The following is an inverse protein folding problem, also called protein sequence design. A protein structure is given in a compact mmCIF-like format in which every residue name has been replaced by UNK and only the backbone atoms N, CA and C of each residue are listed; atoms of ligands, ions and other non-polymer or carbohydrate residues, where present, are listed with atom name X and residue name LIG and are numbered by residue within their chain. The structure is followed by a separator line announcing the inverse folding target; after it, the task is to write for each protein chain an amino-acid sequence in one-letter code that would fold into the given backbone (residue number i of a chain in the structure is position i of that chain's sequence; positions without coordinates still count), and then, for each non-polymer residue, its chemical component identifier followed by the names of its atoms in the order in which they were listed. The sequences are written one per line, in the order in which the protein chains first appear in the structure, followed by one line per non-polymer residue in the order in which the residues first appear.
data_IF_314590434472
#
_entry.id   IF_314590434472
#
_cell.length_a   1.000
_cell.length_b   1.000
_cell.length_c   1.000
_cell.angle_alpha   90.00
_cell.angle_beta   90.00
_cell.angle_gamma   90.00
#
_symmetry.space_group_name_H-M   'P 1'
#
loop_
_entity.id
_entity.type
_entity.pdbx_description
1 polymer ?
#
# COMPACT_ATOMS: atom_id res chain seq x y z
N UNK A 1 -24.76 -6.38 5.65
CA UNK A 1 -24.17 -7.18 4.20
C UNK A 1 -22.43 -7.09 4.59
N UNK A 2 -21.84 -8.61 4.71
CA UNK A 2 -20.68 -8.82 4.60
C UNK A 2 -20.03 -7.98 3.40
N UNK A 3 -18.87 -7.56 3.36
CA UNK A 3 -17.77 -6.94 2.47
C UNK A 3 -16.91 -8.38 2.47
N UNK A 4 -16.55 -8.70 0.62
CA UNK A 4 -15.82 -9.61 0.76
C UNK A 4 -14.75 -9.20 -0.63
N UNK A 5 -13.74 -9.22 -0.32
CA UNK A 5 -12.19 -9.05 -1.41
C UNK A 5 -12.14 -9.95 -2.06
N UNK A 6 -12.39 -10.33 -3.29
CA UNK A 6 -11.94 -11.64 -4.18
C UNK A 6 -10.25 -11.56 -4.31
N UNK A 7 -9.95 -12.33 -3.98
CA UNK A 7 -8.26 -12.67 -4.75
C UNK A 7 -8.39 -13.74 -5.73
N UNK A 8 -7.19 -13.06 -6.58
CA UNK A 8 -6.67 -14.39 -7.68
C UNK A 8 -5.20 -14.36 -7.92
N UNK A 9 -5.11 -15.61 -7.38
CA UNK A 9 -3.16 -16.04 -8.05
C UNK A 9 -2.99 -15.26 -8.87
N UNK A 10 -1.61 -15.12 -9.34
CA UNK A 10 -1.44 -14.80 -10.84
C UNK A 10 -0.53 -15.93 -11.11
N UNK A 11 -0.25 -16.20 -12.26
CA UNK A 11 0.26 -17.89 -13.07
C UNK A 11 1.29 -18.43 -11.99
N UNK A 12 2.66 -17.51 -11.65
CA UNK A 12 3.43 -18.01 -11.15
C UNK A 12 3.94 -17.79 -10.03
N UNK A 13 2.71 -17.90 -9.45
CA UNK A 13 2.50 -17.63 -7.93
C UNK A 13 1.92 -19.48 -7.52
N UNK A 14 2.91 -19.75 -6.32
CA UNK A 14 2.69 -21.24 -5.54
C UNK A 14 0.85 -20.99 -5.16
N UNK A 15 0.46 -22.16 -5.82
CA UNK A 15 -1.16 -22.32 -5.18
C UNK A 15 -1.19 -22.53 -3.33
N UNK A 16 -0.18 -22.37 -2.18
CA UNK A 16 0.28 -22.35 -0.96
C UNK A 16 0.36 -20.93 -0.75
N UNK A 17 0.77 -20.63 -1.71
CA UNK A 17 1.44 -19.02 -1.18
C UNK A 17 0.37 -18.04 -0.31
N UNK A 18 0.73 -17.53 0.42
CA UNK A 18 -0.15 -16.76 1.33
C UNK A 18 -1.10 -15.51 1.03
N UNK A 19 -2.28 -15.31 1.22
CA UNK A 19 -3.21 -14.84 0.75
C UNK A 19 -3.12 -13.55 2.23
N UNK A 20 -3.64 -12.16 1.43
CA UNK A 20 -3.44 -10.89 2.56
C UNK A 20 -4.49 -11.51 3.46
N UNK A 21 -3.73 -11.32 4.82
CA UNK A 21 -4.98 -11.73 5.88
C UNK A 21 -4.37 -10.66 7.40
N UNK A 22 -5.51 -10.57 8.30
CA UNK A 22 -5.84 -10.17 9.31
C UNK A 22 -4.81 -10.86 10.18
N UNK A 23 -3.66 -10.04 10.96
CA UNK A 23 -2.85 -10.53 11.89
C UNK A 23 -3.60 -10.97 13.34
N UNK A 24 -4.77 -9.98 13.96
CA UNK A 24 -5.17 -10.04 14.64
C UNK A 24 -7.07 -9.69 14.46
N UNK A 25 -7.62 -9.77 15.54
CA UNK A 25 -9.22 -9.44 15.23
C UNK A 25 -9.42 -7.93 15.43
N UNK A 26 -8.32 -6.93 15.93
CA UNK A 26 -8.39 -5.73 15.84
C UNK A 26 -7.42 -4.92 14.66
N UNK A 27 -6.72 -6.06 13.78
CA UNK A 27 -5.86 -5.21 13.20
C UNK A 27 -7.11 -4.59 11.91
N UNK A 28 -6.42 -3.57 11.42
CA UNK A 28 -7.07 -2.79 10.01
C UNK A 28 -6.48 -3.17 8.82
N UNK A 29 -5.33 -3.66 9.14
CA UNK A 29 -4.08 -3.78 7.78
C UNK A 29 -4.35 -5.19 7.51
N UNK A 30 -4.61 -5.95 6.08
CA UNK A 30 -4.22 -6.72 5.51
C UNK A 30 -2.93 -7.17 5.63
N UNK A 31 -1.76 -8.23 6.09
CA UNK A 31 -0.46 -7.99 5.65
C UNK A 31 -0.37 -8.68 4.11
N UNK A 32 0.58 -7.76 3.35
CA UNK A 32 0.81 -8.01 2.28
C UNK A 32 2.25 -8.54 2.11
N UNK A 33 2.61 -9.91 1.54
CA UNK A 33 4.09 -10.26 1.36
C UNK A 33 4.82 -10.25 -0.12
N UNK A 34 6.16 -10.01 0.00
CA UNK A 34 6.82 -10.46 -1.42
C UNK A 34 6.31 -11.71 -2.07
N UNK A 35 5.55 -11.40 -3.34
CA UNK A 35 6.02 -12.87 -4.09
C UNK A 35 7.16 -12.33 -5.73
N UNK A 36 8.35 -12.71 -4.86
CA UNK A 36 9.50 -12.69 -6.05
C UNK A 36 9.53 -13.91 -7.03
N UNK A 37 10.10 -13.12 -8.25
CA UNK A 37 10.08 -14.42 -9.71
C UNK A 37 10.83 -15.56 -9.15
N UNK A 38 10.99 -16.71 -9.45
CA UNK A 38 11.46 -17.84 -9.08
C UNK A 38 13.26 -17.62 -8.72
N UNK A 39 13.42 -16.93 -9.95
CA UNK A 39 15.37 -16.47 -9.70
C UNK A 39 15.26 -16.31 -8.42
N UNK A 40 14.98 -15.64 -7.84
CA UNK A 40 15.09 -14.40 -6.51
C UNK A 40 14.54 -14.69 -5.48
N UNK A 41 14.11 -16.10 -5.48
CA UNK A 41 12.77 -16.80 -4.38
C UNK A 41 14.34 -17.12 -3.25
N UNK A 42 14.91 -17.50 -3.26
CA UNK A 42 16.61 -18.18 -2.96
C UNK A 42 17.24 -17.55 -2.16
N UNK A 43 17.74 -16.16 -2.74
CA UNK A 43 18.27 -14.95 -2.29
C UNK A 43 17.94 -14.10 -2.22
N UNK A 44 16.67 -13.38 -2.42
CA UNK A 44 15.74 -12.29 -2.18
C UNK A 44 16.32 -11.86 -3.23
N UNK A 45 15.94 -10.29 -2.97
CA UNK A 45 15.72 -9.26 -3.84
C UNK A 45 16.52 -7.61 -3.35
N UNK A 46 17.84 -7.24 -4.06
CA UNK A 46 18.46 -6.36 -2.90
C UNK A 46 18.09 -4.73 -3.14
N UNK A 47 17.50 -4.24 -2.45
CA UNK A 47 17.05 -2.57 -2.69
C UNK A 47 18.25 -1.56 -1.85
N UNK A 48 18.95 -1.50 -2.19
CA UNK A 48 19.82 -0.27 -2.74
C UNK A 48 19.55 1.09 -1.70
N UNK A 49 20.49 1.50 -1.09
CA UNK A 49 19.93 2.95 -0.42
C UNK A 49 19.77 3.92 -1.82
N UNK A 50 18.74 4.34 -1.27
CA UNK A 50 17.73 5.44 -2.39
C UNK A 50 16.73 4.75 -3.84
N UNK A 51 17.15 3.66 -3.66
CA UNK A 51 16.53 2.81 -5.10
C UNK A 51 15.52 2.56 -4.62
N UNK A 52 14.60 2.37 -5.33
CA UNK A 52 12.49 2.09 -6.17
C UNK A 52 12.64 0.79 -6.27
N UNK A 53 11.77 -0.33 -5.72
CA UNK A 53 11.65 -1.50 -6.21
C UNK A 53 10.16 -1.67 -6.35
N UNK A 54 9.61 -2.26 -7.31
CA UNK A 54 8.55 -2.62 -7.34
C UNK A 54 7.98 -4.43 -7.47
N UNK A 55 7.74 -4.20 -5.94
CA UNK A 55 7.63 -6.30 -5.77
C UNK A 55 6.24 -6.15 -5.76
N UNK A 56 6.27 -7.33 -6.44
CA UNK A 56 4.78 -8.16 -6.83
C UNK A 56 4.32 -9.08 -5.17
N UNK A 57 2.86 -9.11 -5.29
CA UNK A 57 2.27 -9.81 -4.00
C UNK A 57 1.78 -10.85 -4.67
N UNK A 58 1.95 -10.97 -5.49
CA UNK A 58 1.26 -12.60 -6.25
C UNK A 58 0.18 -12.83 -6.66
N UNK A 59 -0.66 -11.87 -6.53
CA UNK A 59 -1.92 -11.64 -6.89
C UNK A 59 -2.37 -10.42 -7.32
N UNK A 60 -3.76 -10.67 -7.94
CA UNK A 60 -4.62 -9.66 -8.08
C UNK A 60 -5.64 -10.07 -6.82
N UNK A 61 -6.74 -8.46 -6.95
CA UNK A 61 -8.10 -7.91 -6.26
C UNK A 61 -8.97 -7.64 -6.47
N UNK A 62 -9.93 -7.70 -6.32
CA UNK A 62 -11.49 -7.45 -6.87
C UNK A 62 -12.13 -6.75 -5.53
N UNK A 63 -12.12 -5.51 -5.27
CA UNK A 63 -12.34 -4.73 -4.40
C UNK A 63 -14.15 -4.22 -4.19
N UNK A 64 -14.75 -4.20 -3.62
CA UNK A 64 -16.21 -4.44 -3.24
C UNK A 64 -16.77 -2.49 -3.66
N UNK A 65 -17.87 -2.60 -4.39
CA UNK A 65 -17.82 -0.95 -4.24
C UNK A 65 -18.11 -0.26 -3.36
N UNK A 66 -17.80 0.97 -4.06
CA UNK A 66 -17.62 1.99 -2.90
C UNK A 66 -16.90 1.93 -1.51
N UNK A 67 -15.54 1.24 -1.83
CA UNK A 67 -14.00 1.09 -1.33
C UNK A 67 -13.54 0.97 -2.19
N UNK A 68 -12.25 1.80 -1.67
CA UNK A 68 -10.57 1.19 -2.12
C UNK A 68 -9.43 1.32 -1.26
N UNK A 69 -8.48 0.56 -2.24
CA UNK A 69 -7.51 -0.41 -0.88
C UNK A 69 -6.53 0.53 -0.98
N UNK A 70 -5.75 1.49 0.05
CA UNK A 70 -5.00 1.57 0.37
C UNK A 70 -3.57 0.75 0.83
N UNK A 71 -2.37 1.07 0.15
CA UNK A 71 -0.79 0.00 0.55
C UNK A 71 -0.74 0.87 1.46
N UNK A 72 -0.37 0.54 2.42
CA UNK A 72 0.40 1.56 3.48
C UNK A 72 2.20 0.93 3.86
N UNK A 73 2.59 1.04 4.64
CA UNK A 73 3.89 0.91 4.73
C UNK A 73 3.95 0.49 6.26
N UNK A 74 4.91 -0.87 6.67
CA UNK A 74 4.31 -1.04 7.76
C UNK A 74 5.64 -0.28 8.99
N UNK A 75 5.14 -0.43 10.18
CA UNK A 75 6.23 0.42 11.19
C UNK A 75 7.59 -0.10 11.26
N UNK A 76 7.54 -1.14 11.57
CA UNK A 76 8.57 -1.85 11.80
C UNK A 76 9.80 -1.98 10.94
N UNK A 77 9.66 -1.79 9.21
CA UNK A 77 10.39 -1.70 8.08
C UNK A 77 10.70 -0.52 8.36
N UNK A 78 9.84 -0.05 8.41
CA UNK A 78 10.42 1.81 8.73
C UNK A 78 10.80 2.40 9.27
N UNK A 79 10.98 1.84 10.77
CA UNK A 79 11.89 2.44 11.77
C UNK A 79 13.11 1.64 11.88
N UNK A 80 13.24 0.26 11.55
CA UNK A 80 14.19 -0.65 12.10
C UNK A 80 15.39 -0.52 10.70
N UNK A 81 14.79 -0.28 9.59
CA UNK A 81 15.52 -0.52 8.32
C UNK A 81 15.33 0.57 6.95
N UNK A 82 14.92 1.34 7.45
CA UNK A 82 14.37 2.81 6.48
C UNK A 82 13.44 2.81 5.39
N UNK A 83 12.81 1.43 5.21
CA UNK A 83 12.22 1.18 4.02
C UNK A 83 10.50 1.72 4.44
N UNK A 84 10.29 2.39 3.34
CA UNK A 84 8.82 2.99 3.00
C UNK A 84 7.86 2.65 1.75
N UNK A 85 7.01 3.57 1.20
CA UNK A 85 6.53 3.47 0.09
C UNK A 85 6.94 4.62 -1.03
N UNK A 86 7.17 4.18 -2.09
CA UNK A 86 7.52 5.35 -2.79
C UNK A 86 6.63 6.58 -3.05
N UNK A 87 5.33 5.95 -3.39
CA UNK A 87 4.19 6.63 -3.53
C UNK A 87 3.60 7.26 -2.06
N UNK A 88 3.94 6.72 -0.89
CA UNK A 88 3.10 7.45 0.50
C UNK A 88 2.00 6.39 0.90
N UNK A 89 1.14 6.69 0.23
CA UNK A 89 0.22 5.54 0.29
C UNK A 89 -0.26 5.37 -1.19
N UNK A 90 0.03 3.70 -1.51
CA UNK A 90 -0.47 3.33 -2.35
C UNK A 90 -2.46 3.22 -2.96
N UNK A 91 -2.70 3.81 -3.53
CA UNK A 91 -4.51 3.58 -4.34
C UNK A 91 -4.54 2.98 -4.79
N UNK A 92 -5.21 1.39 -4.72
CA UNK A 92 -6.35 0.88 -5.48
C UNK A 92 -7.50 1.33 -5.53
N UNK A 93 -7.68 1.43 -7.21
CA UNK A 93 -8.86 1.85 -7.07
C UNK A 93 -10.14 0.45 -7.48
N UNK A 94 -11.29 0.28 -7.08
CA UNK A 94 -11.87 -0.65 -6.83
C UNK A 94 -12.60 -1.27 -8.72
N UNK A 95 -12.51 -0.83 -9.61
CA UNK A 95 -11.96 -1.43 -11.05
C UNK A 95 -10.82 -1.45 -11.73
N UNK A 96 -9.86 -1.74 -10.39
CA UNK A 96 -8.68 -1.85 -11.22
C UNK A 96 -8.74 -3.43 -11.11
N UNK A 97 -8.05 -4.29 -12.14
CA UNK A 97 -8.25 -5.43 -11.97
C UNK A 97 -6.32 -6.18 -12.45
N UNK A 98 -5.43 -5.40 -12.50
CA UNK A 98 -4.08 -5.71 -12.13
C UNK A 98 -3.57 -6.05 -10.90
N UNK A 99 -2.03 -6.52 -11.69
CA UNK A 99 -1.16 -7.72 -10.57
C UNK A 99 -1.02 -6.11 -9.34
N UNK A 100 -1.36 -6.27 -8.23
CA UNK A 100 -1.21 -5.82 -6.77
C UNK A 100 0.41 -5.91 -6.56
N UNK A 101 0.93 -4.56 -6.81
CA UNK A 101 2.39 -4.60 -6.53
C UNK A 101 2.90 -3.45 -5.30
N UNK A 102 3.27 -3.64 -4.60
CA UNK A 102 4.08 -2.53 -3.73
C UNK A 102 5.08 -1.75 -4.13
N UNK A 103 5.26 -0.71 -4.04
CA UNK A 103 5.87 0.20 -4.71
C UNK A 103 7.15 0.69 -3.30
N UNK A 104 8.18 -0.43 -3.06
CA UNK A 104 9.11 0.16 -2.12
C UNK A 104 10.49 0.98 -2.09
N UNK A 105 10.62 1.95 -1.38
CA UNK A 105 12.12 2.68 -1.53
C UNK A 105 12.99 2.59 -0.30
N UNK A 106 13.97 2.52 -0.80
CA UNK A 106 15.28 2.70 0.79
C UNK A 106 15.41 3.55 1.21
N UNK A 107 15.14 4.20 2.34
CA UNK A 107 15.58 5.39 2.45
C UNK A 107 16.61 5.45 3.99
N UNK A 108 17.47 4.16 4.18
CA UNK A 108 18.58 4.10 4.81
C UNK A 108 19.67 4.52 4.09
N UNK A 109 20.65 4.20 4.12
CA UNK A 109 22.34 4.43 4.21
C UNK A 109 23.14 3.14 3.76
N UNK A 110 22.22 1.83 3.95
CA UNK A 110 22.28 0.44 3.95
C UNK A 110 21.26 -0.34 3.02
N UNK A 111 21.95 -1.40 2.36
CA UNK A 111 21.44 -2.01 1.08
C UNK A 111 19.91 -3.24 2.09
N UNK A 112 19.06 -3.24 1.75
CA UNK A 112 18.24 -4.16 2.36
C UNK A 112 17.55 -5.37 1.42
N UNK A 113 17.93 -6.45 1.95
CA UNK A 113 17.62 -7.50 0.94
C UNK A 113 15.80 -7.99 1.66
N UNK A 114 15.01 -8.08 0.46
CA UNK A 114 13.68 -8.43 0.19
C UNK A 114 13.50 -10.01 0.15
N UNK A 115 12.95 -10.56 1.46
CA UNK A 115 13.26 -11.87 0.53
C UNK A 115 11.75 -12.41 0.29
N UNK A 116 11.61 -13.48 -0.28
CA UNK A 116 10.27 -14.30 -0.56
C UNK A 116 9.55 -14.75 0.64
N UNK A 117 8.02 -14.22 0.40
CA UNK A 117 7.04 -14.36 1.28
C UNK A 117 7.27 -13.55 2.45
N UNK A 118 8.37 -12.74 2.71
CA UNK A 118 8.35 -11.52 3.86
C UNK A 118 7.36 -10.27 3.66
N UNK A 119 6.34 -10.05 4.51
CA UNK A 119 5.89 -9.34 4.55
C UNK A 119 6.31 -7.66 4.59
N UNK A 120 5.77 -7.48 3.40
CA UNK A 120 6.66 -5.85 2.88
C UNK A 120 5.54 -4.80 3.34
N UNK A 121 4.50 -4.67 2.96
CA UNK A 121 3.71 -3.99 3.47
C UNK A 121 1.95 -4.72 4.25
N UNK A 122 0.99 -3.48 4.12
CA UNK A 122 -0.55 -3.52 4.67
C UNK A 122 -1.34 -3.45 3.24
N UNK A 123 -2.59 -4.03 3.12
CA UNK A 123 -3.57 -3.42 2.56
C UNK A 123 -4.42 -2.89 3.36
N UNK A 124 -5.24 -1.57 3.77
CA UNK A 124 -6.16 -1.24 3.86
C UNK A 124 -7.28 -1.13 2.78
N UNK A 125 -8.65 -1.39 3.63
CA UNK A 125 -9.51 -1.53 2.71
C UNK A 125 -10.40 -0.61 3.22
N UNK A 126 -11.02 0.72 2.59
CA UNK A 126 -11.49 2.12 3.12
C UNK A 126 -12.54 2.84 2.29
N UNK A 127 -13.69 2.75 2.61
CA UNK A 127 -14.55 3.27 2.13
C UNK A 127 -14.11 4.57 1.45
N UNK A 128 -14.64 5.19 0.46
CA UNK A 128 -14.87 6.29 0.02
C UNK A 128 -15.82 7.26 -0.58
N UNK A 129 -15.76 8.56 -0.94
CA UNK A 129 -17.08 9.51 -1.68
C UNK A 129 -16.55 9.84 -2.84
N UNK A 130 -17.53 9.52 -3.79
CA UNK A 130 -17.19 10.21 -5.18
C UNK A 130 -18.34 11.98 -5.42
N UNK A 131 -17.17 12.57 -5.80
CA UNK A 131 -17.65 13.95 -5.86
C UNK A 131 -17.99 14.50 -7.23
N UNK A 132 -18.98 15.25 -7.20
CA UNK A 132 -19.10 16.08 -8.57
C UNK A 132 -18.43 17.30 -8.42
N UNK A 133 -17.68 17.45 -9.69
CA UNK A 133 -16.63 18.93 -9.51
C UNK A 133 -17.13 20.35 -10.54
N UNK A 134 -17.41 21.24 -9.52
CA UNK A 134 -18.08 22.37 -10.36
C UNK A 134 -17.21 23.54 -10.25
N UNK A 135 -17.46 24.29 -11.38
CA UNK A 135 -16.08 25.07 -11.48
C UNK A 135 -17.29 26.01 -10.88
N UNK A 136 -16.77 27.15 -9.93
CA UNK A 136 -17.37 28.33 -9.96
C UNK A 136 -16.37 30.11 -9.59
N UNK A 137 -16.95 30.59 -9.42
CA UNK A 137 -16.31 31.74 -9.44
C UNK A 137 -15.63 32.28 -8.14
N UNK A 138 -16.58 31.83 -7.32
CA UNK A 138 -16.40 32.07 -5.63
C UNK A 138 -16.19 30.89 -4.74
N UNK A 139 -15.77 30.52 -3.66
CA UNK A 139 -15.91 29.97 -3.00
C UNK A 139 -16.06 30.49 -1.60
N UNK A 140 -17.34 29.57 -0.65
CA UNK A 140 -17.65 30.52 0.66
C UNK A 140 -16.60 30.68 1.56
N UNK A 141 -16.50 31.84 2.19
CA UNK A 141 -15.23 32.23 3.04
C UNK A 141 -15.69 31.48 4.63
N UNK A 142 -14.35 31.34 5.17
CA UNK A 142 -14.55 30.41 6.50
C UNK A 142 -13.70 31.25 7.96
N UNK A 143 -13.90 31.16 8.79
CA UNK A 143 -13.00 31.99 9.47
C UNK A 143 -11.16 31.29 9.66
N UNK A 144 -10.93 30.41 9.01
CA UNK A 144 -9.82 30.55 8.96
C UNK A 144 -9.33 30.78 7.53
N UNK A 145 -10.26 30.87 6.63
CA UNK A 145 -10.00 31.25 5.24
C UNK A 145 -8.71 31.02 4.53
N UNK A 146 -7.97 31.65 3.97
CA UNK A 146 -6.54 31.37 3.49
C UNK A 146 -5.38 30.53 4.61
N UNK A 147 -5.82 30.98 5.59
CA UNK A 147 -4.36 30.49 6.86
C UNK A 147 -4.31 29.22 6.83
N UNK A 148 -2.92 28.81 6.62
CA UNK A 148 -2.49 27.36 6.15
C UNK A 148 -0.93 27.60 7.02
N UNK A 149 -0.18 26.53 6.69
CA UNK A 149 1.10 26.53 6.61
C UNK A 149 2.00 26.42 8.40
N UNK A 150 0.90 26.10 9.34
CA UNK A 150 1.40 26.52 10.53
C UNK A 150 0.70 27.96 11.07
N UNK A 151 -0.46 28.17 10.96
CA UNK A 151 -1.29 29.34 11.04
C UNK A 151 -1.73 29.12 12.44
N UNK A 152 -1.79 28.10 13.17
CA UNK A 152 -1.88 27.48 13.99
C UNK A 152 -0.52 27.33 15.46
N UNK A 153 -0.19 28.40 14.98
CA UNK A 153 1.03 28.03 15.84
C UNK A 153 1.61 27.08 15.98
N UNK A 154 2.77 26.19 16.65
CA UNK A 154 3.43 25.30 17.49
C UNK A 154 3.66 24.81 18.74
N UNK A 155 2.63 25.69 19.69
CA UNK A 155 2.25 25.19 20.71
C UNK A 155 0.80 26.22 21.46
#
# INVERSE_FOLDING_TARGET
MSKTLLVQYLPDTESDFPIPKYQTAGSAGLDIRACLPISERINGTTLQPGQRLLISSGFKIEIPDGFEGQIRARSGLALKHGIALANGVGTIDNDYRGALGVLLINLSSVPFNVKHGQRVAQLIIAAFSRVEIKIVREISTTSRNESGYGSTGNF
#
